data_IF_042350614086
#
_entry.id   IF_042350614086
#
_cell.length_a   1.000
_cell.length_b   1.000
_cell.length_c   1.000
_cell.angle_alpha   90.00
_cell.angle_beta   90.00
_cell.angle_gamma   90.00
#
_symmetry.space_group_name_H-M   'P 1'
#
loop_
_entity.id
_entity.type
_entity.pdbx_description
1 polymer ?
#
# COMPACT_ATOMS: atom_id res chain seq x y z
N UNK A 1 -17.61 36.69 28.24
CA UNK A 1 -17.52 34.73 27.92
C UNK A 1 -17.05 35.19 26.44
N UNK A 2 -16.11 34.44 26.39
CA UNK A 2 -15.00 34.71 25.17
C UNK A 2 -15.65 32.69 24.64
N UNK A 3 -16.22 32.76 23.85
CA UNK A 3 -16.76 31.44 22.67
C UNK A 3 -15.51 31.29 21.91
N UNK A 4 -14.62 29.94 22.44
CA UNK A 4 -13.72 29.76 20.94
C UNK A 4 -14.63 28.78 20.08
N UNK A 5 -14.75 29.13 19.71
CA UNK A 5 -15.00 28.81 17.91
C UNK A 5 -14.11 27.46 17.65
N UNK A 6 -13.84 26.23 17.57
CA UNK A 6 -13.04 25.35 17.21
C UNK A 6 -13.30 25.46 15.45
N UNK A 7 -11.93 26.04 15.09
CA UNK A 7 -11.96 25.94 13.88
C UNK A 7 -12.89 24.91 12.97
N UNK A 8 -14.27 24.47 12.61
CA UNK A 8 -15.06 24.18 11.13
C UNK A 8 -14.36 23.05 10.45
N UNK A 9 -13.04 23.11 10.56
CA UNK A 9 -12.05 21.97 9.43
C UNK A 9 -10.78 20.81 10.28
N UNK A 10 -11.19 20.86 11.54
CA UNK A 10 -10.40 19.72 12.25
C UNK A 10 -10.84 18.28 11.74
N UNK A 11 -12.24 17.79 11.67
CA UNK A 11 -12.95 17.21 11.60
C UNK A 11 -12.69 16.10 10.48
N UNK A 12 -12.74 17.34 9.14
CA UNK A 12 -12.55 16.75 7.71
C UNK A 12 -11.52 16.17 7.05
N UNK A 13 -10.35 17.26 7.81
CA UNK A 13 -9.24 17.01 8.20
C UNK A 13 -8.64 15.16 8.40
N UNK A 14 -8.79 15.07 9.70
CA UNK A 14 -9.02 13.75 10.26
C UNK A 14 -10.06 12.25 9.29
N UNK A 15 -10.76 12.89 9.04
CA UNK A 15 -11.56 12.18 7.98
C UNK A 15 -11.06 11.54 6.71
N UNK A 16 -10.54 12.72 5.54
CA UNK A 16 -9.39 12.33 4.92
C UNK A 16 -8.71 11.49 5.16
N UNK A 17 -7.64 11.92 6.01
CA UNK A 17 -6.60 11.21 6.60
C UNK A 17 -6.75 9.92 6.22
N UNK A 18 -7.95 9.87 7.73
CA UNK A 18 -8.53 8.24 7.79
C UNK A 18 -8.72 7.40 6.57
N UNK A 19 -9.17 8.18 5.63
CA UNK A 19 -9.53 7.11 4.08
C UNK A 19 -8.56 7.16 3.81
N UNK A 20 -7.34 7.86 3.47
CA UNK A 20 -6.45 7.80 2.28
C UNK A 20 -5.39 6.83 3.59
N UNK A 21 -5.62 6.53 4.83
CA UNK A 21 -4.86 5.45 4.86
C UNK A 21 -5.40 3.87 4.95
N UNK A 22 -6.43 4.20 5.05
CA UNK A 22 -7.42 3.25 4.38
C UNK A 22 -6.84 2.61 3.58
N UNK A 23 -7.13 3.26 1.93
CA UNK A 23 -6.54 3.42 0.88
C UNK A 23 -4.96 2.47 0.52
N UNK A 24 -4.30 3.02 1.09
CA UNK A 24 -2.98 2.98 1.70
C UNK A 24 -2.63 1.40 1.84
N UNK A 25 -3.32 0.95 3.22
CA UNK A 25 -3.14 -0.32 3.62
C UNK A 25 -3.72 -1.49 2.47
N UNK A 26 -5.22 -0.77 2.16
CA UNK A 26 -5.73 -1.93 1.09
C UNK A 26 -4.53 -1.83 -0.75
N UNK A 27 -3.62 -1.03 -1.09
CA UNK A 27 -2.67 -1.01 -1.89
C UNK A 27 -1.73 -1.99 -1.36
N UNK A 28 -1.12 -1.86 -0.12
CA UNK A 28 -0.27 -2.66 0.44
C UNK A 28 -1.01 -4.71 0.30
N UNK A 29 -1.95 -4.59 0.32
CA UNK A 29 -2.66 -5.78 0.83
C UNK A 29 -2.93 -6.55 -0.37
N UNK A 30 -2.91 -5.96 -1.45
CA UNK A 30 -3.48 -6.03 -3.06
C UNK A 30 -2.13 -6.62 -3.38
N UNK A 31 -1.07 -5.57 -3.40
CA UNK A 31 0.31 -5.71 -3.74
C UNK A 31 1.03 -6.77 -3.20
N UNK A 32 0.96 -6.97 -1.81
CA UNK A 32 1.49 -9.02 -1.43
C UNK A 32 0.37 -9.97 -1.51
N UNK A 33 -0.69 -9.83 -2.34
CA UNK A 33 -1.53 -10.64 -2.51
C UNK A 33 -0.62 -11.53 -4.06
N UNK A 34 -0.43 -9.83 -5.05
CA UNK A 34 -0.19 -10.43 -6.46
C UNK A 34 1.01 -10.73 -6.40
N UNK A 35 2.23 -10.64 -5.57
CA UNK A 35 3.46 -11.00 -5.02
C UNK A 35 3.37 -12.58 -4.22
N UNK A 36 2.08 -12.90 -3.62
CA UNK A 36 2.22 -14.20 -3.29
C UNK A 36 1.84 -15.28 -4.52
N UNK A 37 0.69 -14.86 -5.62
CA UNK A 37 0.68 -15.73 -6.79
C UNK A 37 1.51 -15.71 -7.53
N UNK A 38 1.89 -14.41 -8.11
CA UNK A 38 3.79 -14.62 -8.75
C UNK A 38 4.41 -15.43 -8.45
N UNK A 39 4.89 -15.80 -6.77
CA UNK A 39 5.30 -16.73 -6.52
C UNK A 39 5.00 -18.33 -6.01
N UNK A 40 3.98 -18.33 -5.95
CA UNK A 40 3.10 -19.52 -6.52
C UNK A 40 3.32 -20.33 -7.24
N UNK A 41 3.04 -19.32 -8.43
CA UNK A 41 3.56 -19.80 -9.91
C UNK A 41 4.69 -20.20 -10.42
N UNK A 42 5.97 -20.22 -9.91
CA UNK A 42 7.27 -20.05 -9.64
C UNK A 42 7.16 -21.95 -9.12
N UNK A 43 6.53 -22.33 -8.36
CA UNK A 43 6.60 -23.33 -7.29
C UNK A 43 6.26 -24.50 -7.82
N UNK A 44 5.34 -24.29 -9.38
CA UNK A 44 4.37 -25.32 -10.12
C UNK A 44 5.23 -25.68 -11.27
N UNK A 45 6.50 -25.07 -11.04
CA UNK A 45 7.59 -25.81 -11.80
C UNK A 45 7.18 -26.00 -13.52
N UNK A 46 6.65 -25.02 -13.92
CA UNK A 46 7.27 -24.79 -15.48
C UNK A 46 8.00 -24.11 -15.64
N UNK A 47 8.64 -24.61 -17.17
CA UNK A 47 9.57 -24.67 -17.66
C UNK A 47 10.59 -23.45 -17.95
N UNK A 48 12.15 -23.29 -18.11
CA UNK A 48 12.89 -22.49 -17.76
C UNK A 48 12.68 -20.94 -18.28
N UNK A 49 11.53 -20.79 -19.64
CA UNK A 49 11.49 -19.42 -20.39
C UNK A 49 10.16 -19.48 -19.43
N UNK A 50 9.26 -20.04 -18.48
CA UNK A 50 8.57 -19.88 -18.37
C UNK A 50 8.69 -19.15 -17.21
N UNK A 51 9.33 -19.63 -16.10
CA UNK A 51 10.59 -19.00 -15.23
C UNK A 51 10.95 -17.80 -15.46
N UNK A 52 11.92 -17.75 -16.35
CA UNK A 52 11.99 -15.99 -16.19
C UNK A 52 11.10 -15.10 -16.98
N UNK A 53 9.72 -15.15 -17.57
CA UNK A 53 8.91 -14.00 -17.55
C UNK A 53 8.16 -14.02 -15.87
N UNK A 54 8.33 -14.92 -15.07
CA UNK A 54 7.50 -15.08 -13.73
C UNK A 54 8.43 -14.39 -12.45
N UNK A 55 9.89 -14.42 -13.07
CA UNK A 55 10.68 -13.97 -11.91
C UNK A 55 10.45 -12.19 -12.30
N UNK A 56 10.67 -12.21 -13.75
CA UNK A 56 10.41 -10.39 -14.18
C UNK A 56 9.14 -9.81 -13.41
N UNK A 57 7.96 -10.58 -13.50
CA UNK A 57 6.88 -10.39 -12.51
C UNK A 57 6.57 -10.57 -11.28
N UNK A 58 7.14 -11.23 -10.43
CA UNK A 58 7.67 -11.01 -9.17
C UNK A 58 8.03 -10.24 -8.49
N UNK A 59 9.36 -9.82 -9.58
CA UNK A 59 10.59 -8.73 -9.01
C UNK A 59 9.49 -7.70 -9.60
N UNK A 60 8.53 -7.34 -10.37
CA UNK A 60 7.48 -5.98 -10.49
C UNK A 60 6.14 -6.02 -9.16
N UNK A 61 5.74 -6.80 -9.09
CA UNK A 61 5.51 -7.24 -7.94
C UNK A 61 5.85 -6.74 -6.45
N UNK A 62 7.18 -7.02 -6.65
CA UNK A 62 7.88 -6.84 -5.19
C UNK A 62 7.94 -5.56 -4.78
N UNK A 63 8.52 -4.64 -5.65
CA UNK A 63 8.64 -3.55 -6.26
C UNK A 63 7.74 -2.18 -5.69
N UNK A 64 6.39 -2.99 -6.32
CA UNK A 64 5.14 -2.77 -5.94
C UNK A 64 4.62 -2.81 -4.29
N UNK A 65 4.90 -3.84 -3.87
CA UNK A 65 4.75 -3.56 -2.28
C UNK A 65 6.11 -2.59 -2.00
N UNK A 66 7.18 -2.40 -2.17
CA UNK A 66 8.09 -1.03 -1.36
C UNK A 66 7.44 -0.26 -1.75
N UNK A 67 7.01 0.24 -2.85
CA UNK A 67 6.33 1.71 -3.22
C UNK A 67 4.90 1.61 -2.42
N UNK A 68 4.33 0.75 -2.18
CA UNK A 68 3.22 0.70 -1.75
C UNK A 68 3.33 0.95 0.13
N UNK A 69 4.88 0.23 0.32
CA UNK A 69 4.72 0.35 1.82
C UNK A 69 5.17 2.04 2.21
N UNK A 70 6.24 2.22 1.03
CA UNK A 70 6.97 4.08 1.47
C UNK A 70 5.95 4.79 1.48
N UNK A 71 5.21 4.58 1.14
CA UNK A 71 3.57 5.65 0.84
C UNK A 71 2.70 5.41 1.86
N UNK A 72 2.74 4.54 2.57
CA UNK A 72 1.87 4.08 3.99
C UNK A 72 2.65 4.66 4.73
N UNK A 73 4.09 4.19 5.15
CA UNK A 73 4.45 5.01 5.81
C UNK A 73 4.74 6.31 5.88
N UNK A 74 4.76 7.20 4.79
CA UNK A 74 4.36 8.79 4.40
C UNK A 74 3.25 9.34 5.27
N UNK A 75 1.82 8.66 4.94
CA UNK A 75 0.59 8.83 5.21
C UNK A 75 1.48 8.74 6.49
N UNK A 76 1.26 7.81 7.10
CA UNK A 76 1.27 7.62 8.66
C UNK A 76 2.19 8.11 9.40
N UNK A 77 3.66 8.92 9.06
CA UNK A 77 3.78 9.77 10.01
C UNK A 77 3.54 11.43 9.64
N UNK A 78 2.65 11.43 8.37
CA UNK A 78 1.88 12.75 8.07
C UNK A 78 1.06 12.74 9.87
N UNK A 79 0.38 11.63 9.84
CA UNK A 79 -0.44 11.88 11.05
C UNK A 79 -0.33 11.88 12.53
N UNK A 80 0.86 11.50 12.82
CA UNK A 80 1.54 11.94 13.84
C UNK A 80 2.54 13.05 14.58
N UNK A 81 2.70 14.47 13.64
CA UNK A 81 3.23 15.53 13.97
C UNK A 81 1.98 16.68 13.40
#
# INVERSE_FOLDING_TARGET
>A
MMYTLEPPGRGIAADILTLELAKARQRVSRAELALERATEMLDEGCGVGINLALCSRIRFAQRRVIEARERLTKIDSTDMN
#
